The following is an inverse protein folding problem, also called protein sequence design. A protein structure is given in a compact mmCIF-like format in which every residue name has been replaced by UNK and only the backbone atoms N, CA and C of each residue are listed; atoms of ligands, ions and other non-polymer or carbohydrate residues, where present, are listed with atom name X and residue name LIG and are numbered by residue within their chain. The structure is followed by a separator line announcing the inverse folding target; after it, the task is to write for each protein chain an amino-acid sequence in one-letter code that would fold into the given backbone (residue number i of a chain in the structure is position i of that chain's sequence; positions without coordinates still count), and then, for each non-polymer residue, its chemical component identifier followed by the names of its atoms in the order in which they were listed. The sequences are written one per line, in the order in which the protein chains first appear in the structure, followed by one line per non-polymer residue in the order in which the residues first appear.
data_IF_890448212092
#
_entry.id   IF_890448212092
#
_cell.length_a   1.000
_cell.length_b   1.000
_cell.length_c   1.000
_cell.angle_alpha   90.00
_cell.angle_beta   90.00
_cell.angle_gamma   90.00
#
_symmetry.space_group_name_H-M   'P 1'
#
loop_
_entity.id
_entity.type
_entity.pdbx_description
1 polymer ?
#
# COMPACT_ATOMS: atom_id res chain seq x y z
N UNK A 1 2.87 5.14 -4.01
CA UNK A 1 3.30 6.36 -3.44
C UNK A 1 2.28 7.53 -2.33
N UNK A 2 2.24 7.41 -1.16
CA UNK A 2 0.52 7.92 -0.47
C UNK A 2 0.97 9.91 -0.49
N UNK A 3 0.24 10.22 -0.84
CA UNK A 3 0.48 11.52 -0.58
C UNK A 3 -1.02 12.12 0.04
N UNK A 4 -1.01 12.17 1.33
CA UNK A 4 -2.05 12.28 2.53
C UNK A 4 -3.12 13.38 1.81
N UNK A 5 -2.53 14.13 1.39
CA UNK A 5 -3.15 16.08 1.33
C UNK A 5 -3.95 15.44 -0.01
N UNK A 6 -2.92 14.94 -0.96
CA UNK A 6 -3.99 14.69 -2.18
C UNK A 6 -5.39 13.59 -1.59
N UNK A 7 -4.80 12.51 -1.21
CA UNK A 7 -6.14 11.67 -0.35
C UNK A 7 -7.20 12.31 0.44
N UNK A 8 -6.97 13.08 1.13
CA UNK A 8 -7.53 14.26 1.82
C UNK A 8 -8.76 14.74 1.09
N UNK A 9 -8.03 15.58 0.00
CA UNK A 9 -8.19 16.52 -0.65
C UNK A 9 -9.36 15.70 -1.66
N UNK A 10 -9.13 14.52 -2.26
CA UNK A 10 -9.96 13.76 -3.17
C UNK A 10 -11.21 13.29 -2.48
N UNK A 11 -10.98 13.26 -1.19
CA UNK A 11 -12.45 13.07 -0.28
C UNK A 11 -12.92 13.92 0.74
N UNK A 12 -12.68 15.44 0.32
CA UNK A 12 -13.45 16.48 1.14
C UNK A 12 -13.00 16.54 2.73
N UNK A 13 -11.72 15.97 3.41
CA UNK A 13 -11.10 15.93 4.57
C UNK A 13 -9.93 16.50 4.82
N UNK A 14 -9.32 16.77 5.75
CA UNK A 14 -8.06 17.21 5.95
C UNK A 14 -6.58 16.28 5.58
N UNK A 15 -5.75 16.59 5.84
CA UNK A 15 -4.33 16.10 5.70
C UNK A 15 -4.51 14.80 6.79
N UNK A 16 -4.65 15.40 8.00
CA UNK A 16 -4.87 15.09 9.54
C UNK A 16 -6.04 13.73 9.31
N UNK A 17 -7.23 14.25 9.26
CA UNK A 17 -8.18 12.99 9.01
C UNK A 17 -7.49 12.35 7.98
N UNK A 18 -7.47 12.26 6.75
CA UNK A 18 -6.35 11.40 6.08
C UNK A 18 -5.74 10.49 6.37
N UNK A 19 -4.68 11.07 7.20
CA UNK A 19 -3.56 10.46 8.01
C UNK A 19 -4.36 9.31 9.13
N UNK A 20 -5.49 9.63 9.62
CA UNK A 20 -5.78 8.99 10.86
C UNK A 20 -6.56 7.94 10.20
N UNK A 21 -7.28 7.92 8.90
CA UNK A 21 -8.11 6.90 8.21
C UNK A 21 -7.24 6.14 7.49
N UNK A 22 -6.14 6.31 7.18
CA UNK A 22 -4.94 5.07 6.84
C UNK A 22 -5.03 4.23 8.12
N UNK A 23 -4.30 4.96 9.49
CA UNK A 23 -3.79 4.37 10.27
C UNK A 23 -4.80 3.51 11.01
N UNK A 24 -6.29 3.95 10.88
CA UNK A 24 -7.50 3.18 10.69
C UNK A 24 -7.39 1.65 9.93
N UNK A 25 -6.89 1.56 8.89
CA UNK A 25 -7.41 0.74 7.70
C UNK A 25 -5.82 -0.30 8.27
N UNK A 26 -4.87 0.14 8.75
CA UNK A 26 -3.88 -0.51 9.17
C UNK A 26 -4.18 -1.43 10.30
N UNK A 27 -5.20 -0.85 11.17
CA UNK A 27 -5.26 -1.42 12.42
C UNK A 27 -6.47 -2.57 12.20
N UNK A 28 -7.28 -2.40 11.17
CA UNK A 28 -8.29 -3.21 10.85
C UNK A 28 -7.71 -4.61 9.46
N UNK A 29 -5.80 -4.56 9.40
CA UNK A 29 -5.59 -5.39 8.54
C UNK A 29 -5.62 -5.05 7.00
N UNK A 30 -6.01 -3.81 6.71
CA UNK A 30 -6.75 -3.77 5.52
C UNK A 30 -5.29 -3.27 4.43
N UNK A 31 -4.48 -2.88 4.96
CA UNK A 31 -3.39 -2.09 4.36
C UNK A 31 -2.30 -1.72 5.47
N UNK A 32 -1.23 -1.89 4.72
CA UNK A 32 0.72 -1.95 5.43
C UNK A 32 1.07 -0.62 4.54
N UNK A 33 1.70 0.19 5.31
CA UNK A 33 2.82 1.34 4.92
C UNK A 33 4.36 0.49 4.26
N UNK A 34 4.93 0.67 3.63
CA UNK A 34 5.93 0.11 3.34
C UNK A 34 6.96 1.61 3.60
N UNK A 35 7.61 1.60 4.57
CA UNK A 35 8.66 2.86 4.88
C UNK A 35 10.16 2.62 3.04
N UNK A 36 10.04 3.51 2.95
CA UNK A 36 11.24 3.78 1.72
C UNK A 36 12.37 3.18 2.50
N UNK A 37 13.78 2.22 1.86
CA UNK A 37 14.62 2.27 2.13
C UNK A 37 15.89 3.10 1.60
N UNK A 38 16.32 3.18 2.61
CA UNK A 38 17.57 4.14 2.05
C UNK A 38 18.73 4.08 3.29
N UNK A 39 20.25 3.99 2.93
CA UNK A 39 21.14 3.83 3.65
C UNK A 39 21.53 5.36 4.33
N UNK A 40 20.89 6.54 3.96
CA UNK A 40 20.88 7.75 4.48
C UNK A 40 19.76 7.92 5.84
N UNK A 41 19.20 7.78 6.28
CA UNK A 41 18.38 7.82 7.88
C UNK A 41 17.64 8.98 7.42
N UNK A 42 18.26 10.74 7.12
CA UNK A 42 17.65 11.62 6.87
C UNK A 42 17.17 11.64 5.84
N UNK A 43 17.35 10.81 4.61
CA UNK A 43 16.89 10.20 3.22
C UNK A 43 15.38 9.74 3.56
N UNK A 44 15.52 8.62 4.53
CA UNK A 44 14.66 7.70 4.53
C UNK A 44 13.44 8.61 5.27
N UNK A 45 13.60 9.78 6.06
CA UNK A 45 12.47 10.04 6.67
C UNK A 45 11.31 11.49 5.86
N UNK A 46 12.58 11.85 4.60
CA UNK A 46 11.42 12.84 3.40
C UNK A 46 10.99 11.68 2.57
N UNK A 47 11.55 10.87 2.38
CA UNK A 47 10.38 10.26 1.59
C UNK A 47 9.50 9.60 1.83
N UNK A 48 8.22 9.74 0.55
CA UNK A 48 6.63 9.26 1.17
C UNK A 48 6.82 8.13 0.87
N UNK A 49 6.35 7.62 2.17
CA UNK A 49 5.98 5.94 2.43
C UNK A 49 4.58 4.73 1.29
N UNK A 50 4.74 4.17 0.86
CA UNK A 50 4.01 3.62 0.25
C UNK A 50 3.01 2.61 1.11
N UNK A 51 1.40 2.83 0.62
CA UNK A 51 0.46 1.89 1.00
C UNK A 51 0.44 0.56 -0.04
N UNK A 52 0.30 -0.39 0.92
CA UNK A 52 0.07 -1.61 0.34
C UNK A 52 -0.87 -1.77 0.75
N UNK A 53 -2.42 -2.90 -0.52
CA UNK A 53 -3.53 -3.81 0.26
C UNK A 53 -2.48 -5.11 0.69
N UNK A 54 -3.23 -5.97 1.86
CA UNK A 54 -2.35 -7.01 2.36
C UNK A 54 -3.49 -7.93 1.67
N UNK A 55 -4.75 -7.75 0.89
CA UNK A 55 -5.52 -8.66 -0.28
C UNK A 55 -5.73 -8.19 -1.50
N UNK A 56 -5.42 -8.57 -2.47
CA UNK A 56 -5.25 -7.60 -3.66
C UNK A 56 -6.51 -8.08 -4.26
N UNK A 57 -7.29 -9.39 -4.00
CA UNK A 57 -8.49 -9.31 -4.50
C UNK A 57 -9.66 -7.91 -3.83
N UNK A 58 -9.29 -7.52 -2.70
CA UNK A 58 -9.88 -6.24 -2.36
C UNK A 58 -9.52 -4.90 -2.91
N UNK A 59 -8.70 -5.18 -3.03
CA UNK A 59 -7.49 -3.71 -4.36
C UNK A 59 -8.32 -3.80 -5.59
N UNK A 60 -8.48 -4.93 -6.52
CA UNK A 60 -9.00 -5.28 -7.54
C UNK A 60 -10.28 -5.21 -7.46
N UNK A 61 -11.45 -5.10 -6.04
CA UNK A 61 -12.89 -4.70 -6.42
C UNK A 61 -12.85 -3.93 -5.94
N UNK A 62 -12.18 -3.04 -5.05
CA UNK A 62 -12.50 -1.50 -4.81
C UNK A 62 -11.88 -0.70 -6.04
N UNK A 63 -11.00 -0.89 -7.29
CA UNK A 63 -10.44 -0.33 -8.39
C UNK A 63 -11.91 -0.19 -9.35
N UNK A 64 -12.42 -1.71 -9.35
CA UNK A 64 -13.54 -2.20 -10.59
C UNK A 64 -12.48 -2.74 -11.15
N UNK A 65 -11.37 -3.53 -10.97
CA UNK A 65 -10.96 -4.38 -12.31
C UNK A 65 -11.59 -5.57 -12.61
N UNK A 66 -11.44 -5.80 -13.79
CA UNK A 66 -12.16 -6.89 -14.46
C UNK A 66 -11.06 -7.42 -15.54
N UNK A 67 -10.85 -8.67 -15.76
CA UNK A 67 -10.01 -9.36 -16.45
C UNK A 67 -9.91 -8.55 -18.14
N UNK A 68 -11.57 -8.12 -18.62
CA UNK A 68 -11.30 -7.67 -19.64
C UNK A 68 -10.23 -5.99 -19.78
N UNK A 69 -11.01 -5.63 -18.46
CA UNK A 69 -9.94 -4.30 -18.02
C UNK A 69 -8.68 -4.34 -17.97
N UNK A 70 -7.87 -5.51 -17.52
CA UNK A 70 -6.86 -5.48 -17.27
C UNK A 70 -6.32 -5.66 -18.88
N UNK A 71 -6.97 -6.45 -19.63
CA UNK A 71 -6.66 -7.01 -20.67
C UNK A 71 -6.31 -5.44 -21.72
N UNK A 72 -7.35 -4.96 -21.80
CA UNK A 72 -7.54 -3.99 -22.76
C UNK A 72 -5.90 -3.01 -21.76
N UNK A 73 -5.77 -2.58 -20.51
CA UNK A 73 -4.55 -1.60 -19.94
C UNK A 73 -3.90 -2.58 -18.83
N UNK A 74 -2.80 -3.13 -19.63
CA UNK A 74 -1.89 -3.86 -18.59
C UNK A 74 -0.93 -3.36 -17.41
N UNK A 75 -1.02 -1.66 -17.71
CA UNK A 75 -0.88 -0.93 -16.60
C UNK A 75 -1.42 -1.03 -15.50
N UNK A 76 -2.55 -1.71 -15.52
CA UNK A 76 -3.47 -0.85 -14.18
C UNK A 76 -3.22 -2.47 -13.12
N UNK A 77 -2.89 -3.66 -13.88
CA UNK A 77 -2.19 -4.97 -13.32
C UNK A 77 -1.05 -5.04 -13.04
N UNK A 78 -0.25 -3.93 -12.97
CA UNK A 78 1.08 -3.67 -11.72
C UNK A 78 1.21 -3.63 -11.02
N UNK A 79 0.25 -2.34 -10.60
CA UNK A 79 0.21 -1.90 -9.23
C UNK A 79 -0.69 -3.24 -8.19
N UNK A 80 -1.59 -4.40 -8.75
CA UNK A 80 -2.19 -5.25 -8.25
C UNK A 80 -1.17 -6.44 -8.37
N UNK A 81 -0.02 -6.72 -8.74
CA UNK A 81 0.69 -7.82 -8.50
C UNK A 81 1.30 -6.97 -7.41
N UNK A 82 1.95 -6.15 -7.67
CA UNK A 82 3.21 -5.54 -6.48
C UNK A 82 2.57 -5.93 -5.23
N UNK A 83 0.86 -5.42 -5.03
CA UNK A 83 0.63 -4.94 -3.60
C UNK A 83 0.26 -6.70 -3.44
N UNK A 84 -0.13 -7.91 -4.29
CA UNK A 84 -0.18 -9.32 -3.84
C UNK A 84 1.18 -9.88 -3.76
N UNK A 85 2.57 -9.48 -3.97
CA UNK A 85 4.15 -9.92 -3.71
C UNK A 85 4.15 -9.89 -2.41
N UNK A 86 3.84 -8.09 -2.43
CA UNK A 86 4.01 -7.78 -0.83
C UNK A 86 3.26 -7.98 0.13
N UNK A 87 2.33 -8.47 -0.10
CA UNK A 87 1.43 -9.49 0.73
C UNK A 87 2.15 -10.72 1.09
N UNK A 88 2.17 -11.48 -0.16
CA UNK A 88 3.16 -12.67 0.00
C UNK A 88 4.29 -12.85 0.19
N UNK A 89 5.35 -12.17 0.55
CA UNK A 89 6.28 -12.09 1.33
C UNK A 89 6.11 -11.59 2.36
N UNK A 90 5.39 -10.55 2.96
CA UNK A 90 5.20 -10.33 4.44
C UNK A 90 4.37 -11.55 5.12
N UNK A 91 3.29 -12.56 4.43
CA UNK A 91 2.93 -13.56 5.38
C UNK A 91 4.03 -14.90 4.90
N UNK A 92 4.66 -15.00 3.83
CA UNK A 92 6.16 -15.74 4.21
C UNK A 92 7.54 -15.10 5.46
N UNK A 93 7.57 -14.08 5.74
CA UNK A 93 8.35 -13.70 6.64
C UNK A 93 7.49 -13.70 8.49
N UNK A 94 6.68 -13.83 8.31
CA UNK A 94 5.42 -14.33 9.17
C UNK A 94 5.68 -15.20 9.79
N UNK A 95 5.56 -16.15 8.79
CA UNK A 95 5.80 -17.89 9.29
C UNK A 95 6.82 -18.53 8.92
N UNK A 96 8.00 -17.32 8.78
CA UNK A 96 9.55 -18.43 9.12
C UNK A 96 10.17 -17.40 10.33
N UNK A 97 11.04 -18.11 10.56
CA UNK A 97 11.61 -17.64 11.67
C UNK A 97 12.53 -16.08 11.03
N UNK A 98 12.56 -16.08 9.78
CA UNK A 98 13.15 -14.93 9.43
C UNK A 98 13.01 -13.97 9.45
N UNK A 99 13.03 -13.45 10.26
CA UNK A 99 12.89 -11.55 10.88
C UNK A 99 14.02 -10.66 9.90
N UNK A 100 13.73 -10.27 8.93
CA UNK A 100 14.68 -9.16 8.17
C UNK A 100 13.81 -7.93 9.64
N UNK A 101 15.11 -7.52 9.81
CA UNK A 101 15.35 -6.20 11.20
C UNK A 101 15.04 -5.41 9.76
N UNK A 102 13.85 -4.52 9.43
CA UNK A 102 13.68 -3.39 8.15
C UNK A 102 13.82 -1.97 9.75
#
# INVERSE_FOLDING_TARGET
MVNYSQFGGSIGVSHKTGQRYVGLLEQVFLVTTLQPWFTNALKRIVKTPKIHFLDSGILAASRGLTFERIKANRHEFGALLESFIFAEVLKLMTGSDLRLAL
#
